data_IF_554252405275
#
_entry.id   IF_554252405275
#
_cell.length_a   1.000
_cell.length_b   1.000
_cell.length_c   1.000
_cell.angle_alpha   90.00
_cell.angle_beta   90.00
_cell.angle_gamma   90.00
#
_symmetry.space_group_name_H-M   'P 1'
#
loop_
_entity.id
_entity.type
_entity.pdbx_description
1 polymer ?
#
# COMPACT_ATOMS: atom_id res chain seq x y z
N UNK A 1 -25.65 -28.76 -35.78
CA UNK A 1 -25.14 -29.26 -34.12
C UNK A 1 -25.40 -28.34 -33.43
N UNK A 2 -26.41 -29.44 -32.59
CA UNK A 2 -27.57 -27.85 -31.45
C UNK A 2 -26.77 -27.65 -30.14
N UNK A 3 -26.29 -26.90 -29.64
CA UNK A 3 -26.51 -26.74 -28.54
C UNK A 3 -27.26 -27.43 -27.59
N UNK A 4 -26.87 -28.22 -26.88
CA UNK A 4 -28.00 -28.75 -25.50
C UNK A 4 -27.54 -28.56 -24.30
N UNK A 5 -27.94 -27.24 -23.79
CA UNK A 5 -27.61 -26.62 -22.50
C UNK A 5 -28.06 -25.51 -22.68
N UNK A 6 -28.89 -25.17 -21.83
CA UNK A 6 -28.70 -23.43 -21.42
C UNK A 6 -27.38 -22.80 -20.61
N UNK A 7 -26.77 -22.36 -21.28
CA UNK A 7 -25.89 -21.62 -20.37
C UNK A 7 -26.34 -20.53 -19.29
N UNK A 8 -26.28 -21.08 -18.60
CA UNK A 8 -26.47 -20.28 -16.80
C UNK A 8 -25.40 -19.71 -16.36
N UNK A 9 -25.38 -18.20 -16.41
CA UNK A 9 -24.55 -17.66 -15.71
C UNK A 9 -24.37 -16.59 -16.46
N UNK A 10 -23.92 -15.40 -15.75
CA UNK A 10 -23.34 -14.27 -16.56
C UNK A 10 -22.25 -13.96 -17.23
N UNK A 11 -22.48 -13.84 -19.07
CA UNK A 11 -21.92 -14.06 -19.84
C UNK A 11 -20.06 -13.13 -19.71
N UNK A 12 -20.61 -11.97 -19.01
CA UNK A 12 -19.32 -10.97 -18.97
C UNK A 12 -18.14 -11.87 -17.70
N UNK A 13 -18.62 -13.20 -17.48
CA UNK A 13 -17.53 -13.51 -16.46
C UNK A 13 -16.73 -15.16 -16.67
N UNK A 14 -17.74 -15.38 -17.54
CA UNK A 14 -17.62 -16.83 -18.01
C UNK A 14 -16.19 -16.90 -18.32
N UNK A 15 -15.39 -18.43 -18.17
CA UNK A 15 -14.16 -18.93 -18.34
C UNK A 15 -14.69 -19.54 -19.79
N UNK A 16 -13.55 -19.41 -20.98
CA UNK A 16 -13.74 -19.48 -22.44
C UNK A 16 -14.14 -21.01 -22.52
N UNK A 17 -13.50 -22.20 -21.65
CA UNK A 17 -13.92 -23.88 -21.50
C UNK A 17 -15.27 -24.10 -21.45
N UNK A 18 -16.20 -22.81 -21.13
CA UNK A 18 -17.97 -23.06 -20.47
C UNK A 18 -18.43 -23.36 -22.03
N UNK A 19 -17.69 -22.46 -23.29
CA UNK A 19 -18.44 -22.40 -24.33
C UNK A 19 -18.23 -23.19 -25.28
N UNK A 20 -16.75 -23.88 -25.26
CA UNK A 20 -16.86 -25.11 -25.69
C UNK A 20 -17.39 -26.28 -25.32
N UNK A 21 -17.46 -26.72 -24.38
CA UNK A 21 -18.52 -27.86 -23.40
C UNK A 21 -17.35 -29.21 -23.20
N UNK A 22 -16.45 -28.89 -23.49
CA UNK A 22 -15.55 -29.95 -23.02
C UNK A 22 -14.33 -29.73 -22.32
N UNK A 23 -14.54 -28.60 -21.49
CA UNK A 23 -13.50 -28.64 -20.05
C UNK A 23 -13.26 -30.01 -18.97
N UNK A 24 -11.50 -30.09 -18.93
CA UNK A 24 -11.53 -31.12 -17.78
C UNK A 24 -12.56 -30.66 -16.90
N UNK A 25 -12.64 -31.95 -16.19
CA UNK A 25 -13.41 -31.53 -14.75
C UNK A 25 -12.14 -31.22 -13.65
N UNK A 26 -11.31 -31.43 -13.99
CA UNK A 26 -9.99 -31.23 -12.86
C UNK A 26 -9.76 -29.30 -13.33
N UNK A 27 -10.17 -28.85 -13.97
CA UNK A 27 -10.31 -27.27 -13.83
C UNK A 27 -11.39 -26.72 -13.83
N UNK A 28 -11.86 -27.15 -13.59
CA UNK A 28 -13.45 -26.71 -12.89
C UNK A 28 -13.09 -25.27 -11.82
N UNK A 29 -12.67 -25.99 -11.09
CA UNK A 29 -11.89 -24.42 -9.82
C UNK A 29 -11.03 -23.28 -10.31
N UNK A 30 -10.64 -23.76 -11.90
CA UNK A 30 -9.83 -22.58 -12.34
C UNK A 30 -10.74 -21.62 -13.26
N UNK A 31 -12.12 -21.68 -13.08
CA UNK A 31 -13.25 -21.00 -14.15
C UNK A 31 -13.58 -19.64 -12.78
N UNK A 32 -13.43 -20.07 -11.70
CA UNK A 32 -13.55 -19.12 -10.60
C UNK A 32 -12.12 -18.13 -10.56
N UNK A 33 -11.26 -18.29 -10.51
CA UNK A 33 -9.81 -17.85 -11.03
C UNK A 33 -10.11 -16.77 -12.06
N UNK A 34 -10.91 -17.21 -13.05
CA UNK A 34 -11.16 -16.44 -14.37
C UNK A 34 -12.14 -15.61 -14.16
N UNK A 35 -12.97 -15.87 -13.64
CA UNK A 35 -14.52 -15.04 -13.23
C UNK A 35 -14.03 -13.69 -11.97
N UNK A 36 -12.62 -14.07 -10.88
CA UNK A 36 -12.80 -13.14 -10.06
C UNK A 36 -11.57 -12.25 -11.33
N UNK A 37 -10.56 -12.26 -11.86
CA UNK A 37 -9.76 -11.97 -12.43
C UNK A 37 -10.30 -10.76 -13.89
N UNK A 38 -11.75 -11.06 -14.00
CA UNK A 38 -12.60 -10.37 -14.71
C UNK A 38 -13.00 -9.49 -13.59
N UNK A 39 -13.71 -9.62 -12.56
CA UNK A 39 -14.19 -8.50 -11.44
C UNK A 39 -12.91 -8.17 -10.85
N UNK A 40 -12.17 -8.69 -10.73
CA UNK A 40 -10.57 -7.77 -10.38
C UNK A 40 -10.42 -6.49 -11.19
N UNK A 41 -10.08 -6.79 -12.70
CA UNK A 41 -10.45 -6.08 -13.80
C UNK A 41 -11.14 -4.88 -13.57
N UNK A 42 -12.33 -5.26 -13.53
CA UNK A 42 -13.61 -3.99 -13.21
C UNK A 42 -13.14 -2.92 -11.89
N UNK A 43 -13.33 -4.12 -10.70
CA UNK A 43 -12.74 -3.15 -9.88
C UNK A 43 -11.62 -2.19 -9.85
N UNK A 44 -10.65 -2.58 -10.72
CA UNK A 44 -9.35 -1.49 -10.42
C UNK A 44 -9.56 -0.46 -11.72
N UNK A 45 -10.24 -0.99 -12.66
CA UNK A 45 -10.39 0.14 -13.38
C UNK A 45 -12.28 0.84 -13.86
N UNK A 46 -12.76 1.03 -13.21
CA UNK A 46 -14.22 0.60 -13.21
C UNK A 46 -15.28 0.26 -14.60
N UNK A 47 -14.35 -0.21 -15.14
CA UNK A 47 -14.97 -0.74 -16.84
C UNK A 47 -15.00 -2.55 -16.61
N UNK A 48 -15.67 -3.22 -17.39
CA UNK A 48 -15.45 -4.65 -17.73
C UNK A 48 -14.50 -4.88 -18.68
N UNK A 49 -13.52 -5.89 -18.14
CA UNK A 49 -12.58 -6.21 -19.24
C UNK A 49 -12.69 -6.69 -20.61
N UNK A 50 -14.01 -7.14 -20.50
CA UNK A 50 -14.81 -7.61 -22.38
C UNK A 50 -15.59 -6.61 -22.11
N UNK A 51 -16.23 -6.04 -23.00
CA UNK A 51 -17.49 -5.12 -23.22
C UNK A 51 -18.09 -5.47 -24.89
N UNK A 52 -19.07 -5.83 -24.59
CA UNK A 52 -20.10 -5.65 -26.40
C UNK A 52 -21.30 -5.73 -26.14
N UNK A 53 -22.30 -5.38 -27.32
CA UNK A 53 -23.54 -5.21 -27.04
C UNK A 53 -23.92 -6.64 -27.58
N UNK A 54 -23.28 -7.47 -27.84
CA UNK A 54 -23.88 -8.83 -28.30
C UNK A 54 -23.72 -9.92 -27.74
N UNK A 55 -24.45 -10.60 -27.21
CA UNK A 55 -24.04 -12.08 -26.34
C UNK A 55 -22.85 -12.88 -27.09
N UNK A 56 -23.06 -13.16 -28.38
CA UNK A 56 -21.98 -13.84 -29.18
C UNK A 56 -20.63 -12.99 -28.98
N UNK A 57 -20.78 -11.63 -29.25
CA UNK A 57 -18.94 -11.73 -28.98
C UNK A 57 -18.85 -11.13 -27.81
N UNK A 58 -19.69 -11.28 -26.65
CA UNK A 58 -18.63 -11.33 -25.29
C UNK A 58 -18.47 -12.95 -25.37
N UNK A 59 -18.89 -14.13 -26.18
CA UNK A 59 -18.71 -15.15 -26.27
C UNK A 59 -16.99 -14.79 -26.75
N UNK A 60 -16.99 -14.30 -28.42
CA UNK A 60 -15.44 -14.34 -28.97
C UNK A 60 -14.31 -13.87 -28.77
N UNK A 61 -14.76 -13.00 -27.71
CA UNK A 61 -14.02 -12.07 -26.26
C UNK A 61 -13.17 -12.68 -25.84
N UNK A 62 -14.16 -13.26 -24.98
CA UNK A 62 -13.86 -14.54 -24.01
C UNK A 62 -13.00 -15.14 -24.36
N UNK A 63 -13.05 -15.96 -25.75
CA UNK A 63 -12.55 -17.27 -26.33
C UNK A 63 -11.11 -16.41 -26.87
N UNK A 64 -10.80 -15.60 -27.93
CA UNK A 64 -10.27 -15.38 -28.60
C UNK A 64 -9.59 -14.28 -28.29
N UNK A 65 -9.66 -12.87 -27.10
CA UNK A 65 -9.28 -11.53 -27.05
C UNK A 65 -8.34 -11.70 -26.08
N UNK A 66 -7.83 -11.13 -26.34
CA UNK A 66 -6.64 -10.62 -24.56
C UNK A 66 -7.58 -9.43 -24.18
N UNK A 67 -7.26 -9.39 -22.62
CA UNK A 67 -8.11 -8.34 -21.79
C UNK A 67 -7.14 -6.95 -21.67
N UNK A 68 -7.70 -5.79 -21.98
CA UNK A 68 -6.64 -4.74 -22.07
C UNK A 68 -5.68 -4.90 -20.64
N UNK A 69 -4.52 -4.36 -20.62
CA UNK A 69 -3.70 -3.45 -19.17
C UNK A 69 -4.53 -2.86 -18.11
N UNK A 70 -5.07 -3.25 -16.96
CA UNK A 70 -5.61 -2.39 -16.15
C UNK A 70 -4.90 -1.07 -16.40
N UNK A 71 -3.58 -0.54 -16.09
CA UNK A 71 -2.89 0.49 -16.09
C UNK A 71 -3.23 1.50 -17.40
N UNK A 72 -3.51 0.56 -18.50
CA UNK A 72 -3.23 1.18 -19.96
C UNK A 72 -5.27 2.13 -19.79
N UNK A 73 -5.95 0.98 -19.66
CA UNK A 73 -7.33 1.68 -19.06
C UNK A 73 -7.53 2.82 -18.27
N UNK A 74 -7.15 2.55 -17.01
CA UNK A 74 -6.90 3.29 -16.17
C UNK A 74 -5.07 3.21 -15.59
N UNK A 75 -4.59 5.03 -16.06
CA UNK A 75 -3.53 5.43 -15.65
C UNK A 75 -3.02 5.35 -14.06
N UNK A 76 -4.39 5.41 -13.18
CA UNK A 76 -3.67 5.26 -11.53
C UNK A 76 -3.54 3.68 -11.27
N UNK A 77 -4.07 2.72 -11.93
CA UNK A 77 -4.08 1.98 -11.44
C UNK A 77 -2.51 1.56 -12.24
N UNK A 78 -1.78 0.63 -10.58
CA UNK A 78 -0.53 0.75 -10.87
C UNK A 78 -0.30 -0.77 -12.06
N UNK A 79 0.87 -0.58 -12.26
CA UNK A 79 1.66 -1.67 -13.67
C UNK A 79 1.74 -2.58 -12.96
N UNK A 80 1.99 -2.78 -11.94
CA UNK A 80 2.28 -4.26 -11.16
C UNK A 80 0.69 -4.89 -11.01
N UNK A 81 -0.24 -4.70 -11.45
CA UNK A 81 -1.66 -5.15 -10.96
C UNK A 81 -1.94 -5.76 -12.84
N UNK A 82 -0.67 -5.13 -13.73
CA UNK A 82 -1.39 -5.74 -15.29
C UNK A 82 -0.72 -7.35 -15.78
N UNK A 83 0.48 -8.24 -15.02
CA UNK A 83 0.62 -9.43 -15.08
C UNK A 83 0.09 -9.93 -14.21
N UNK A 84 -0.51 -10.14 -13.27
CA UNK A 84 -1.27 -10.62 -12.59
C UNK A 84 -2.98 -10.73 -13.04
N UNK A 85 -3.58 -9.51 -13.32
CA UNK A 85 -4.53 -9.92 -14.33
C UNK A 85 -4.03 -10.51 -15.30
N UNK A 86 -3.51 -9.87 -16.27
CA UNK A 86 -3.26 -11.14 -17.48
C UNK A 86 -3.74 -12.67 -17.00
N UNK A 87 -2.12 -13.34 -16.27
CA UNK A 87 -2.54 -14.43 -15.96
C UNK A 87 -4.07 -15.02 -15.35
N UNK A 88 -4.57 -14.04 -14.56
CA UNK A 88 -5.71 -14.85 -14.37
C UNK A 88 -6.77 -15.18 -15.44
N UNK A 89 -6.76 -14.15 -16.43
CA UNK A 89 -7.53 -14.26 -17.70
C UNK A 89 -6.87 -14.75 -18.77
N UNK A 90 -5.94 -15.76 -18.35
CA UNK A 90 -5.16 -16.55 -19.20
C UNK A 90 -6.25 -17.40 -19.92
N UNK A 91 -6.73 -17.88 -21.55
CA UNK A 91 -7.66 -18.55 -22.40
C UNK A 91 -7.62 -20.48 -21.79
N UNK A 92 -6.13 -21.06 -21.79
CA UNK A 92 -6.11 -21.70 -21.09
C UNK A 92 -5.89 -22.14 -19.80
N UNK A 93 -7.04 -22.72 -18.89
CA UNK A 93 -7.11 -22.94 -17.76
C UNK A 93 -5.55 -23.23 -16.97
N UNK A 94 -4.85 -24.11 -17.77
CA UNK A 94 -3.22 -23.95 -16.66
C UNK A 94 -2.26 -23.04 -16.80
N UNK A 95 -2.48 -22.29 -17.73
CA UNK A 95 -1.82 -21.10 -17.73
C UNK A 95 -2.34 -19.92 -16.99
N UNK A 96 -3.19 -20.16 -16.15
CA UNK A 96 -4.06 -19.12 -15.06
C UNK A 96 -3.28 -19.37 -13.98
N UNK A 97 -3.74 -18.65 -12.67
CA UNK A 97 -3.34 -18.95 -10.96
C UNK A 97 -4.13 -19.83 -10.93
N UNK A 98 -3.34 -20.66 -10.28
CA UNK A 98 -3.71 -22.42 -9.81
C UNK A 98 -4.10 -22.51 -8.45
N UNK A 99 -4.66 -21.19 -8.34
CA UNK A 99 -6.06 -21.10 -6.79
C UNK A 99 -6.18 -19.93 -6.83
N UNK A 100 -7.65 -19.51 -6.15
CA UNK A 100 -8.28 -17.82 -5.35
C UNK A 100 -7.49 -17.50 -4.68
N UNK A 101 -6.54 -18.30 -3.94
CA UNK A 101 -5.87 -17.77 -2.68
C UNK A 101 -4.22 -17.68 -3.39
N UNK A 102 -3.69 -18.22 -4.34
CA UNK A 102 -2.51 -17.48 -5.19
C UNK A 102 -2.89 -16.35 -5.61
N UNK A 103 -4.18 -16.19 -6.33
CA UNK A 103 -4.38 -14.93 -7.16
C UNK A 103 -4.79 -13.73 -5.57
N UNK A 104 -5.61 -13.58 -5.12
CA UNK A 104 -5.38 -13.26 -3.88
C UNK A 104 -3.90 -12.39 -3.42
N UNK A 105 -3.06 -13.35 -3.44
CA UNK A 105 -1.60 -13.23 -2.62
C UNK A 105 -1.08 -12.05 -3.27
N UNK A 106 -1.09 -12.54 -5.04
CA UNK A 106 -0.53 -11.63 -6.21
C UNK A 106 -1.01 -10.50 -6.36
N UNK A 107 -2.53 -10.08 -6.11
CA UNK A 107 -3.26 -8.52 -6.03
C UNK A 107 -2.51 -7.87 -4.50
N UNK A 108 -2.29 -9.00 -3.70
CA UNK A 108 -1.52 -7.70 -2.51
C UNK A 108 -0.38 -7.31 -2.83
N UNK A 109 0.34 -8.27 -3.33
CA UNK A 109 2.08 -8.36 -3.65
C UNK A 109 1.74 -6.86 -4.80
N UNK A 110 1.07 -7.12 -5.57
CA UNK A 110 1.01 -5.59 -6.83
C UNK A 110 0.58 -4.69 -6.20
N UNK A 111 -0.19 -4.53 -5.37
CA UNK A 111 -0.58 -3.76 -4.33
C UNK A 111 0.57 -3.24 -3.56
N UNK A 112 1.12 -3.85 -2.93
CA UNK A 112 2.27 -3.50 -1.76
C UNK A 112 3.78 -3.27 -2.72
N UNK A 113 4.06 -3.63 -3.66
CA UNK A 113 5.10 -3.08 -5.14
C UNK A 113 4.43 -1.87 -6.00
N UNK A 114 3.55 -1.82 -5.69
CA UNK A 114 3.41 -0.39 -6.08
C UNK A 114 3.23 0.87 -5.35
N UNK A 115 3.13 0.60 -4.10
CA UNK A 115 3.73 1.68 -2.99
C UNK A 115 5.16 2.63 -3.63
N UNK A 116 4.84 3.49 -2.90
CA UNK A 116 6.17 4.08 -2.82
C UNK A 116 6.89 4.01 -1.67
N UNK A 117 8.54 3.64 -1.20
CA UNK A 117 8.88 3.24 -0.13
C UNK A 117 8.63 4.00 1.17
N UNK A 118 8.14 3.67 2.07
CA UNK A 118 7.88 5.12 3.64
C UNK A 118 8.45 5.37 3.74
N UNK A 119 9.10 6.87 4.10
CA UNK A 119 9.99 7.49 4.14
C UNK A 119 10.12 7.93 5.47
N UNK A 120 10.92 7.79 6.32
CA UNK A 120 10.89 7.85 8.01
C UNK A 120 12.17 9.07 8.09
N UNK A 121 11.89 9.99 8.45
CA UNK A 121 13.05 10.74 8.95
C UNK A 121 13.27 10.91 10.82
N UNK A 122 14.67 10.54 10.71
CA UNK A 122 14.85 10.85 12.04
C UNK A 122 16.00 11.97 12.49
N UNK A 123 15.08 12.46 13.32
CA UNK A 123 16.20 13.99 13.91
C UNK A 123 16.16 13.71 15.41
N UNK A 124 17.83 13.93 15.37
CA UNK A 124 18.63 13.52 16.75
C UNK A 124 20.01 14.48 16.33
N UNK A 125 20.32 15.39 17.32
CA UNK A 125 21.84 15.95 17.20
C UNK A 125 23.26 14.85 17.81
N UNK A 126 22.34 13.79 18.75
CA UNK A 126 23.71 12.92 19.35
C UNK A 126 23.42 11.78 18.28
N UNK A 127 24.56 12.00 17.27
CA UNK A 127 25.05 10.63 15.98
C UNK A 127 24.92 9.57 16.47
N UNK A 128 25.72 8.82 17.65
CA UNK A 128 25.66 7.59 18.10
C UNK A 128 24.00 7.47 18.04
N UNK A 129 23.39 8.25 18.94
CA UNK A 129 21.42 7.59 19.08
C UNK A 129 21.02 7.60 17.37
N UNK A 130 21.48 8.34 16.86
CA UNK A 130 20.39 8.29 15.37
C UNK A 130 21.03 6.95 14.59
N UNK A 131 22.20 7.23 14.66
CA UNK A 131 22.99 5.77 13.87
C UNK A 131 22.28 4.54 15.23
N UNK A 132 22.31 4.28 15.74
CA UNK A 132 21.51 3.09 16.88
C UNK A 132 19.67 2.60 16.39
N UNK A 133 19.35 4.32 15.83
CA UNK A 133 18.15 4.23 15.60
C UNK A 133 17.86 3.69 14.33
N UNK A 134 18.14 4.73 13.53
CA UNK A 134 18.35 4.48 11.82
C UNK A 134 18.43 2.59 11.89
N UNK A 135 20.05 2.18 12.44
CA UNK A 135 20.24 0.88 12.18
C UNK A 135 18.54 -0.25 12.73
N UNK A 136 18.18 0.32 13.97
CA UNK A 136 17.14 -0.77 13.99
C UNK A 136 16.25 -0.31 13.07
N UNK A 137 15.35 0.60 12.52
CA UNK A 137 14.48 1.03 11.76
C UNK A 137 14.56 0.38 10.35
N UNK A 138 16.36 0.62 9.69
CA UNK A 138 16.20 -0.29 8.29
C UNK A 138 16.44 -1.45 8.81
N UNK A 139 16.88 -2.24 9.46
CA UNK A 139 16.55 -3.27 9.79
C UNK A 139 15.16 -3.92 9.33
N UNK A 140 14.71 -3.61 10.52
CA UNK A 140 12.70 -4.11 10.84
C UNK A 140 12.10 -3.52 9.78
N UNK A 141 12.57 -2.24 8.85
CA UNK A 141 11.37 -1.74 7.76
C UNK A 141 11.78 -1.76 6.48
N UNK A 142 12.71 -3.12 6.19
CA UNK A 142 13.42 -3.02 4.89
C UNK A 142 12.92 -1.93 3.53
N UNK A 143 11.51 -2.21 3.65
CA UNK A 143 11.22 -1.61 2.27
C UNK A 143 10.66 0.28 2.76
N UNK A 144 11.67 0.59 3.80
CA UNK A 144 11.52 1.85 4.02
C UNK A 144 12.82 2.53 3.71
N UNK A 145 12.60 4.02 3.54
CA UNK A 145 13.54 4.73 3.34
C UNK A 145 14.36 5.55 4.46
N UNK A 146 15.17 5.49 5.61
CA UNK A 146 15.09 5.78 6.68
C UNK A 146 16.33 7.36 6.44
N UNK A 147 15.96 8.80 6.16
CA UNK A 147 16.73 9.58 6.07
C UNK A 147 17.31 10.28 7.92
N UNK A 148 18.16 10.33 8.30
CA UNK A 148 18.81 10.70 9.32
C UNK A 148 19.63 12.26 9.06
N UNK A 149 19.01 13.42 10.04
CA UNK A 149 19.26 14.49 9.89
C UNK A 149 19.49 15.21 11.07
N UNK A 150 20.64 15.94 11.48
CA UNK A 150 21.28 16.11 12.88
C UNK A 150 20.74 17.90 13.51
N UNK A 151 20.66 18.68 11.99
CA UNK A 151 20.43 19.67 12.37
C UNK A 151 18.75 20.52 11.89
N UNK A 152 17.90 21.07 13.10
CA UNK A 152 16.63 20.98 12.96
C UNK A 152 15.85 22.25 11.47
N UNK A 153 17.00 23.28 11.28
CA UNK A 153 16.34 23.56 10.34
C UNK A 153 16.71 23.25 9.06
N UNK A 154 17.68 22.00 8.65
CA UNK A 154 17.74 21.04 7.18
C UNK A 154 16.30 20.33 7.61
N UNK A 155 16.00 19.59 8.70
CA UNK A 155 14.91 19.20 9.30
C UNK A 155 13.38 19.95 8.34
N UNK A 156 13.31 21.07 8.48
CA UNK A 156 12.53 21.95 8.10
C UNK A 156 12.43 21.86 6.79
N UNK A 157 13.37 22.07 6.45
CA UNK A 157 13.38 22.41 5.08
C UNK A 157 13.05 20.85 3.75
N UNK A 158 13.80 19.87 4.60
CA UNK A 158 13.51 18.55 4.14
C UNK A 158 11.95 17.98 4.47
N UNK A 159 11.16 18.49 4.99
CA UNK A 159 9.73 18.21 5.27
C UNK A 159 8.90 18.99 4.37
N UNK A 160 9.36 19.81 3.61
CA UNK A 160 8.34 20.56 2.70
C UNK A 160 9.14 20.16 1.13
N UNK A 161 10.04 19.61 1.12
CA UNK A 161 10.50 19.33 -0.27
C UNK A 161 10.26 18.01 -0.27
N UNK A 162 9.97 16.97 0.80
CA UNK A 162 9.79 15.86 0.61
C UNK A 162 9.02 15.54 1.51
N UNK A 163 8.04 13.74 0.74
CA UNK A 163 6.87 13.25 1.80
C UNK A 163 7.56 12.26 2.80
N UNK A 164 7.71 12.72 4.10
CA UNK A 164 7.57 11.69 5.37
C UNK A 164 6.41 10.81 5.37
N UNK A 165 6.43 9.76 5.52
CA UNK A 165 5.55 9.58 6.34
C UNK A 165 5.53 9.33 7.85
N UNK A 166 6.68 9.41 8.22
CA UNK A 166 6.73 9.67 9.67
C UNK A 166 8.19 10.08 10.30
N UNK A 167 7.63 10.78 11.25
CA UNK A 167 9.42 11.79 11.99
C UNK A 167 9.25 10.70 13.45
N UNK A 168 10.80 10.58 13.89
CA UNK A 168 10.80 10.39 14.80
C UNK A 168 12.15 11.58 15.71
N UNK A 169 11.99 12.25 16.30
CA UNK A 169 12.25 13.61 16.52
C UNK A 169 12.48 13.52 18.07
N UNK A 170 14.18 14.08 18.18
CA UNK A 170 14.35 13.95 19.78
C UNK A 170 13.85 15.58 20.53
N UNK A 171 13.86 15.17 21.73
CA UNK A 171 13.20 16.62 22.41
C UNK A 171 14.08 17.40 22.69
N UNK A 172 15.37 17.18 23.02
CA UNK A 172 16.52 18.05 23.66
C UNK A 172 17.47 17.97 22.65
N UNK A 173 17.47 18.90 21.68
CA UNK A 173 18.08 19.47 20.89
C UNK A 173 19.02 21.22 21.14
N UNK A 174 20.23 20.97 21.27
CA UNK A 174 20.56 22.76 20.75
C UNK A 174 19.97 23.60 20.18
N UNK A 175 19.75 24.67 20.40
CA UNK A 175 19.30 26.33 20.03
C UNK A 175 17.82 25.64 19.84
N UNK A 176 17.00 24.97 19.46
CA UNK A 176 15.54 24.45 18.93
C UNK A 176 14.95 23.31 19.42
N UNK A 177 13.68 23.48 20.60
CA UNK A 177 13.36 22.01 21.21
C UNK A 177 12.78 21.31 20.16
N UNK A 178 12.70 20.02 20.73
CA UNK A 178 11.74 19.08 19.30
C UNK A 178 10.46 19.31 19.32
N UNK A 179 9.65 20.15 20.39
CA UNK A 179 8.34 20.85 20.27
C UNK A 179 8.36 22.13 19.92
N UNK A 180 9.24 23.00 20.04
CA UNK A 180 9.00 24.42 19.15
C UNK A 180 9.12 23.68 17.45
N UNK A 181 10.06 23.21 17.50
CA UNK A 181 10.60 22.43 16.21
C UNK A 181 9.29 21.78 15.54
N UNK A 182 8.50 21.08 16.07
CA UNK A 182 7.21 20.54 15.86
C UNK A 182 6.14 21.44 15.35
N UNK A 183 6.09 22.62 16.94
CA UNK A 183 4.88 23.79 16.18
C UNK A 183 5.59 24.34 15.02
N UNK A 184 6.39 24.66 14.42
CA UNK A 184 6.93 25.03 12.71
C UNK A 184 6.58 23.79 12.01
N UNK A 185 6.76 22.81 12.10
CA UNK A 185 6.22 21.86 11.18
C UNK A 185 4.98 21.98 11.44
N UNK A 186 4.33 21.49 12.21
CA UNK A 186 2.75 22.00 11.99
C UNK A 186 2.31 23.05 11.23
N UNK A 187 3.04 24.00 11.25
CA UNK A 187 2.68 25.07 10.27
C UNK A 187 2.95 25.22 8.57
N UNK A 188 3.96 23.96 8.22
CA UNK A 188 4.17 23.35 7.08
C UNK A 188 3.04 23.31 5.95
N UNK A 189 3.37 23.07 4.94
CA UNK A 189 1.94 22.71 4.00
C UNK A 189 1.73 21.17 4.04
N UNK A 190 3.45 20.24 4.07
CA UNK A 190 3.03 18.95 4.42
C UNK A 190 3.16 17.96 6.10
N UNK A 191 3.23 19.37 7.07
CA UNK A 191 3.60 18.70 8.38
C UNK A 191 2.14 18.69 9.32
N UNK A 192 0.94 19.56 8.74
CA UNK A 192 -0.38 19.63 9.44
C UNK A 192 -0.21 18.01 10.01
N UNK A 193 -0.40 16.98 9.96
CA UNK A 193 -1.28 15.90 9.77
C UNK A 193 0.20 15.01 9.45
N UNK A 194 1.42 15.04 9.43
CA UNK A 194 2.41 14.48 9.51
C UNK A 194 2.68 13.94 11.08
N UNK A 195 2.74 12.40 11.30
CA UNK A 195 2.98 12.14 12.59
C UNK A 195 4.42 11.58 13.08
N UNK A 196 4.51 12.35 13.99
CA UNK A 196 6.00 13.21 14.49
C UNK A 196 5.60 12.27 15.83
N UNK A 197 6.72 11.08 16.31
CA UNK A 197 7.12 10.73 17.44
C UNK A 197 8.08 11.38 18.48
N UNK A 198 7.47 11.55 19.23
CA UNK A 198 9.21 12.73 20.27
C UNK A 198 9.76 11.54 20.74
N UNK A 199 11.10 11.68 21.19
CA UNK A 199 11.77 10.95 22.07
C UNK A 199 12.45 11.69 22.89
N UNK A 200 12.42 11.59 24.43
CA UNK A 200 12.60 12.58 25.12
C UNK A 200 13.68 11.80 26.40
N UNK A 201 14.41 11.97 27.02
CA UNK A 201 15.01 12.06 28.09
C UNK A 201 14.94 12.39 29.64
N UNK A 202 13.20 13.30 29.49
CA UNK A 202 12.83 13.73 30.71
C UNK A 202 11.31 13.40 30.21
N UNK A 203 10.50 12.44 31.34
CA UNK A 203 9.03 12.42 31.24
C UNK A 203 8.00 12.88 32.02
N UNK A 204 8.43 14.63 32.08
CA UNK A 204 8.15 15.59 32.99
C UNK A 204 6.63 15.70 32.71
N UNK A 205 5.54 16.23 33.66
CA UNK A 205 4.13 15.44 33.10
C UNK A 205 3.98 16.90 32.43
N UNK A 206 4.50 18.05 32.25
CA UNK A 206 4.31 19.22 31.24
C UNK A 206 4.60 19.53 30.15
N UNK A 207 6.16 18.31 29.38
CA UNK A 207 6.17 18.03 28.14
C UNK A 207 5.32 17.10 27.75
N UNK A 208 4.58 15.92 28.36
CA UNK A 208 3.84 15.85 27.65
C UNK A 208 2.49 15.61 27.51
N UNK A 209 2.06 16.84 28.50
CA UNK A 209 0.71 17.67 28.07
C UNK A 209 1.09 18.62 26.70
N UNK A 210 2.43 18.97 26.98
CA UNK A 210 2.77 19.93 25.67
C UNK A 210 2.77 19.33 24.38
N UNK A 211 3.35 18.17 23.93
CA UNK A 211 3.65 17.34 23.18
C UNK A 211 2.03 16.47 22.37
N UNK A 212 1.06 16.53 23.88
CA UNK A 212 -0.23 15.87 23.09
C UNK A 212 -1.14 17.06 22.63
N UNK A 213 -0.97 18.03 23.38
CA UNK A 213 -1.42 19.68 22.45
C UNK A 213 -0.85 19.87 20.99
N UNK A 214 0.26 19.28 20.44
CA UNK A 214 0.86 19.45 19.03
C UNK A 214 0.36 18.36 18.56
N UNK A 215 -0.53 17.02 19.00
CA UNK A 215 -0.92 15.75 18.37
C UNK A 215 0.20 15.18 17.98
N UNK A 216 0.90 14.65 18.78
CA UNK A 216 2.42 14.01 18.02
C UNK A 216 1.95 12.61 18.40
N UNK A 217 1.75 11.76 17.38
CA UNK A 217 1.75 10.42 17.51
C UNK A 217 2.20 9.39 18.48
N UNK A 218 2.95 9.81 18.78
CA UNK A 218 4.00 9.13 20.52
C UNK A 218 4.65 9.60 21.32
N UNK A 219 5.03 9.01 22.45
CA UNK A 219 6.17 9.62 22.96
C UNK A 219 6.81 8.37 23.43
N UNK A 220 8.19 8.45 23.30
CA UNK A 220 9.03 7.82 24.49
C UNK A 220 10.25 8.25 25.25
N UNK A 221 10.74 7.66 25.83
CA UNK A 221 11.76 7.75 27.14
C UNK A 221 12.65 7.12 26.91
N UNK A 222 14.00 8.22 26.78
CA UNK A 222 14.95 7.33 26.49
C UNK A 222 15.47 6.89 28.10
N UNK A 223 16.41 5.56 28.28
CA UNK A 223 16.94 5.21 27.09
C UNK A 223 15.79 4.18 26.59
N UNK A 224 15.62 4.14 25.27
CA UNK A 224 14.45 3.89 24.12
C UNK A 224 14.97 2.06 23.74
N UNK A 225 14.20 1.27 24.13
CA UNK A 225 14.30 0.02 23.72
C UNK A 225 13.84 -0.23 22.12
N UNK A 226 14.89 -1.38 21.24
CA UNK A 226 14.49 -1.20 20.00
C UNK A 226 13.18 -1.81 19.25
N UNK A 227 12.64 -3.08 20.58
CA UNK A 227 11.32 -3.04 20.15
C UNK A 227 10.74 -2.51 20.62
N UNK A 228 10.38 -1.07 21.27
CA UNK A 228 9.47 0.06 21.98
C UNK A 228 9.23 0.58 20.91
N UNK A 229 10.27 1.31 20.39
CA UNK A 229 10.69 1.89 19.07
C UNK A 229 9.60 1.45 17.69
N UNK A 230 10.34 0.55 17.34
CA UNK A 230 9.44 -0.83 16.11
C UNK A 230 8.18 -0.56 16.44
N UNK A 231 7.49 -1.41 17.86
CA UNK A 231 6.40 -1.24 17.97
C UNK A 231 5.44 0.16 17.38
N UNK A 232 5.87 1.34 18.41
CA UNK A 232 5.60 2.56 18.13
C UNK A 232 5.49 2.68 16.48
N UNK A 233 6.67 2.28 15.61
CA UNK A 233 6.83 3.18 14.83
C UNK A 233 5.73 1.97 13.60
N UNK A 234 5.80 0.94 14.16
CA UNK A 234 4.44 0.43 13.23
C UNK A 234 3.49 0.33 13.58
N UNK A 235 2.78 0.79 14.72
CA UNK A 235 2.00 1.00 15.15
C UNK A 235 1.15 2.18 14.47
N UNK A 236 1.78 3.63 14.48
CA UNK A 236 1.82 4.59 13.92
C UNK A 236 1.52 4.90 12.53
N UNK A 237 2.70 4.20 11.92
CA UNK A 237 2.47 3.88 10.12
C UNK A 237 1.04 3.07 9.88
N UNK A 238 0.80 2.09 10.51
CA UNK A 238 -0.56 1.19 10.21
C UNK A 238 -1.29 2.20 10.82
N UNK A 239 -1.96 3.23 11.19
CA UNK A 239 -2.89 4.28 11.72
C UNK A 239 -3.01 5.26 10.69
N UNK A 240 -1.75 5.91 10.09
CA UNK A 240 -1.48 6.82 9.04
C UNK A 240 -2.25 6.19 7.98
N UNK A 241 -1.86 5.10 7.35
CA UNK A 241 -2.24 4.25 6.07
C UNK A 241 -4.14 3.85 6.12
N UNK A 242 -4.45 3.68 7.28
CA UNK A 242 -5.97 3.45 7.35
C UNK A 242 -6.62 4.74 7.31
N UNK A 243 -6.25 5.72 7.53
CA UNK A 243 -7.07 7.69 7.74
C UNK A 243 -6.34 7.60 6.11
N UNK A 244 -5.12 7.71 5.07
CA UNK A 244 -5.35 7.96 3.85
C UNK A 244 -5.91 7.09 2.60
N UNK A 245 -6.36 5.61 3.50
CA UNK A 245 -7.56 4.77 2.77
C UNK A 245 -8.65 5.73 2.36
N UNK A 246 -9.15 6.14 1.13
CA UNK A 246 -10.03 6.63 1.32
C UNK A 246 -11.24 5.93 1.82
N UNK A 247 -12.03 6.56 2.51
CA UNK A 247 -13.33 6.01 3.06
C UNK A 247 -14.07 5.24 1.62
N UNK A 248 -14.06 4.47 1.33
CA UNK A 248 -14.85 3.67 0.39
C UNK A 248 -16.47 4.32 0.35
N UNK A 249 -16.84 4.75 -0.77
CA UNK A 249 -17.92 6.04 -0.91
C UNK A 249 -18.70 5.69 -2.45
#
# INVERSE_FOLDING_TARGET
>A
IGFKGYVVGSPRYMAPEVFFGDAPPETEYLRDVYALGCLAFETLTGVHAFSADAAGEYMRMHMFEDAQRPSRVRPEVPAAFDAVIARALAKEPWDRTQSVAELRQQLVEAHESSREPERILVLDDDADWAELVSAVLRRRFRSARVDVIDNPQEALLAVDLERYSLIVADLQMPLLSGLEWTRRVRSTSRGKNLPIIIVTGSGGAAEWKEATSLGVAGVLLKPVHGDDLVNMVSRVLRETRASESPAAG
#
